data_IF_966568708989
#
_entry.id   IF_966568708989
#
_cell.length_a   1.000
_cell.length_b   1.000
_cell.length_c   1.000
_cell.angle_alpha   90.00
_cell.angle_beta   90.00
_cell.angle_gamma   90.00
#
_symmetry.space_group_name_H-M   'P 1'
#
loop_
_entity.id
_entity.type
_entity.pdbx_description
1 polymer ?
#
# COMPACT_ATOMS: atom_id res chain seq x y z
N UNK A 1 8.86 -4.91 -10.26
CA UNK A 1 7.65 -5.74 -9.58
C UNK A 1 7.24 -5.72 -8.27
N UNK A 2 6.33 -5.01 -7.72
CA UNK A 2 5.55 -4.18 -6.34
C UNK A 2 5.07 -5.18 -5.94
N UNK A 3 5.06 -5.48 -4.87
CA UNK A 3 4.73 -6.70 -3.81
C UNK A 3 2.74 -6.45 -4.31
N UNK A 4 2.33 -5.33 -3.75
CA UNK A 4 0.15 -5.56 -4.08
C UNK A 4 0.25 -6.41 -5.63
N UNK A 5 0.91 -5.64 -6.46
CA UNK A 5 0.99 -6.15 -8.16
C UNK A 5 0.91 -7.42 -7.87
N UNK A 6 2.11 -8.24 -7.69
CA UNK A 6 2.36 -9.13 -7.75
C UNK A 6 1.55 -10.17 -6.86
N UNK A 7 1.19 -9.76 -5.79
CA UNK A 7 0.32 -10.64 -5.04
C UNK A 7 -1.53 -10.60 -5.63
N UNK A 8 -1.61 -9.69 -5.96
CA UNK A 8 -2.63 -9.93 -6.58
C UNK A 8 -2.83 -10.73 -8.01
N UNK A 9 -1.79 -10.82 -8.96
CA UNK A 9 -2.07 -11.10 -9.78
C UNK A 9 -1.76 -12.91 -9.82
N UNK A 10 -1.13 -13.20 -8.70
CA UNK A 10 -0.88 -14.69 -7.94
C UNK A 10 -2.23 -14.93 -7.60
N UNK A 11 -2.97 -14.37 -6.98
CA UNK A 11 -4.12 -14.54 -6.67
C UNK A 11 -5.60 -15.03 -7.49
N UNK A 12 -5.88 -13.57 -8.83
CA UNK A 12 -6.49 -14.41 -9.69
C UNK A 12 -6.08 -15.40 -10.58
N UNK A 13 -4.95 -15.51 -10.78
CA UNK A 13 -4.01 -16.71 -11.27
C UNK A 13 -4.50 -17.95 -10.74
N UNK A 14 -5.30 -18.03 -9.51
CA UNK A 14 -4.42 -19.12 -8.75
C UNK A 14 -3.02 -19.99 -8.36
N UNK A 15 -2.15 -19.19 -8.46
CA UNK A 15 -1.14 -19.85 -8.57
C UNK A 15 -0.41 -19.12 -7.07
N UNK A 16 0.63 -19.98 -6.75
CA UNK A 16 1.84 -19.56 -5.25
C UNK A 16 2.43 -18.66 -5.27
N UNK A 17 1.98 -17.98 -4.51
CA UNK A 17 2.76 -16.44 -4.01
C UNK A 17 3.61 -16.69 -2.67
N UNK A 18 5.18 -16.87 -3.29
CA UNK A 18 5.83 -16.98 -1.98
C UNK A 18 6.58 -15.56 -1.64
N UNK A 19 6.30 -15.65 0.56
CA UNK A 19 6.59 -14.41 1.03
C UNK A 19 7.24 -14.91 2.00
N UNK A 20 7.66 -13.63 2.94
CA UNK A 20 8.09 -13.90 4.35
C UNK A 20 6.96 -14.17 4.95
N UNK A 21 7.30 -14.65 6.63
CA UNK A 21 5.91 -14.53 7.28
C UNK A 21 5.07 -12.98 7.75
N UNK A 22 5.54 -12.14 7.08
CA UNK A 22 4.69 -10.85 6.99
C UNK A 22 4.88 -9.63 7.69
N UNK A 23 5.56 -10.19 8.58
CA UNK A 23 5.30 -9.75 9.97
C UNK A 23 5.39 -8.22 9.91
N UNK A 24 6.20 -7.29 9.25
CA UNK A 24 6.81 -5.84 8.47
C UNK A 24 5.51 -5.01 8.70
N UNK A 25 5.81 -3.68 9.11
CA UNK A 25 3.91 -3.39 9.22
C UNK A 25 4.69 -1.99 7.85
N UNK A 26 3.79 -1.86 6.71
CA UNK A 26 4.14 -1.05 6.10
C UNK A 26 3.02 0.14 6.46
N UNK A 27 2.91 1.63 5.63
CA UNK A 27 2.09 2.17 5.28
C UNK A 27 1.67 2.07 3.92
N UNK A 28 0.33 1.57 3.62
CA UNK A 28 0.15 2.05 1.81
C UNK A 28 -1.20 3.08 1.61
N UNK A 29 -0.57 3.35 0.78
CA UNK A 29 -1.60 5.01 0.14
C UNK A 29 -2.18 4.33 -1.19
N UNK A 30 -3.04 5.21 -0.74
CA UNK A 30 -4.04 4.79 -2.05
C UNK A 30 -4.42 6.04 -3.47
N UNK A 31 -3.99 5.87 -4.88
CA UNK A 31 -2.90 6.37 -5.38
C UNK A 31 -3.51 8.31 -5.51
N UNK A 32 -5.50 7.45 -5.66
CA UNK A 32 -6.25 8.70 -5.63
C UNK A 32 -5.60 10.31 -4.60
N UNK A 33 -5.85 9.71 -3.19
CA UNK A 33 -4.78 10.52 -1.93
C UNK A 33 -3.46 11.06 -2.34
N UNK A 34 -2.77 10.33 -3.22
CA UNK A 34 -1.59 10.58 -3.62
C UNK A 34 -1.97 11.90 -4.39
N UNK A 35 -2.76 11.66 -5.27
CA UNK A 35 -2.71 12.59 -6.71
C UNK A 35 -3.60 13.68 -5.83
N UNK A 36 -4.22 13.55 -4.82
CA UNK A 36 -5.31 14.97 -4.52
C UNK A 36 -4.16 15.64 -3.44
N UNK A 37 -2.94 14.95 -3.04
CA UNK A 37 -1.84 16.09 -1.88
C UNK A 37 -1.02 16.38 -3.51
N UNK A 38 -0.70 15.86 -4.42
CA UNK A 38 0.02 16.33 -5.41
C UNK A 38 -0.71 17.96 -5.85
N UNK A 39 -1.75 17.81 -6.27
CA UNK A 39 -2.36 18.97 -6.69
C UNK A 39 -2.54 19.61 -5.44
N UNK A 40 -3.02 19.68 -4.68
CA UNK A 40 -2.72 20.28 -3.95
C UNK A 40 -1.46 21.39 -3.59
N UNK A 41 -0.14 20.97 -3.34
CA UNK A 41 1.06 21.08 -3.58
C UNK A 41 1.14 22.42 -4.36
N UNK A 42 0.59 21.67 -5.88
CA UNK A 42 1.09 22.48 -6.62
C UNK A 42 0.86 24.01 -6.86
N UNK A 43 -0.61 23.93 -6.09
CA UNK A 43 -1.15 25.61 -5.78
C UNK A 43 -0.55 26.06 -4.66
N UNK A 44 0.14 25.63 -3.75
CA UNK A 44 0.75 26.27 -2.59
C UNK A 44 1.65 26.62 -1.97
N UNK A 45 2.20 28.04 -2.46
CA UNK A 45 3.59 28.50 -2.05
C UNK A 45 3.98 28.14 -0.87
N UNK A 46 3.52 27.65 0.09
CA UNK A 46 3.78 27.16 1.71
C UNK A 46 5.16 25.86 1.72
N UNK A 47 4.72 25.38 0.43
CA UNK A 47 5.25 24.56 -0.23
C UNK A 47 6.75 24.19 -0.49
N UNK A 48 6.72 25.53 -1.09
CA UNK A 48 8.19 25.42 -2.20
C UNK A 48 9.38 25.12 -0.97
N UNK A 49 10.15 24.37 -1.64
CA UNK A 49 11.65 23.80 -1.01
C UNK A 49 11.44 23.58 -0.03
N UNK A 50 9.95 22.50 0.27
CA UNK A 50 9.78 21.81 1.47
C UNK A 50 9.77 20.56 1.26
N UNK A 51 10.03 19.18 2.06
CA UNK A 51 9.61 17.90 2.00
C UNK A 51 8.75 17.66 2.39
N UNK A 52 7.78 16.62 1.88
CA UNK A 52 6.41 16.77 2.50
C UNK A 52 6.50 15.18 2.08
N UNK A 53 6.15 14.39 3.46
CA UNK A 53 6.06 13.16 3.55
C UNK A 53 4.17 12.91 2.94
N UNK A 54 3.50 11.64 2.97
CA UNK A 54 2.28 11.44 2.19
C UNK A 54 2.22 9.53 2.99
N UNK A 55 1.53 9.74 3.68
CA UNK A 55 0.89 8.38 3.93
C UNK A 55 -0.24 8.89 4.85
N UNK A 56 -0.84 7.62 5.00
CA UNK A 56 -2.37 7.10 6.25
C UNK A 56 -1.94 7.33 7.85
N UNK A 57 -0.54 7.00 7.88
CA UNK A 57 -0.48 6.67 9.19
C UNK A 57 -0.30 6.25 9.86
N UNK A 58 -1.32 5.03 9.15
CA UNK A 58 -1.74 3.58 9.88
C UNK A 58 -1.14 2.41 9.30
N UNK A 59 0.67 2.28 9.82
CA UNK A 59 1.28 1.14 9.25
C UNK A 59 0.20 -0.42 9.57
N UNK A 60 0.15 -0.84 8.47
CA UNK A 60 -0.25 -2.56 8.47
C UNK A 60 0.55 -3.72 8.15
N UNK A 61 0.78 -4.96 8.55
CA UNK A 61 1.27 -5.97 7.87
C UNK A 61 1.25 -6.82 7.30
N UNK A 62 2.44 -7.19 6.24
CA UNK A 62 1.63 -7.27 5.25
C UNK A 62 1.57 -9.11 4.86
N UNK A 63 1.20 -9.54 6.14
CA UNK A 63 0.28 -10.78 6.52
C UNK A 63 -1.06 -10.27 6.27
N UNK A 64 -1.70 -9.04 6.75
CA UNK A 64 -2.85 -8.70 6.77
C UNK A 64 -3.02 -8.40 5.59
N UNK A 65 -2.26 -7.81 4.72
CA UNK A 65 -2.38 -7.32 3.19
C UNK A 65 -2.88 -8.63 2.44
N UNK A 66 -1.87 -10.08 2.51
CA UNK A 66 -2.04 -10.73 1.74
C UNK A 66 -3.20 -11.93 2.15
N UNK A 67 -3.37 -12.02 3.55
CA UNK A 67 -4.67 -12.74 3.78
C UNK A 67 -5.80 -11.97 3.59
N UNK A 68 -6.22 -10.94 3.27
CA UNK A 68 -7.07 -9.27 2.67
C UNK A 68 -7.55 -9.65 1.08
N UNK A 69 -6.39 -9.82 0.40
CA UNK A 69 -6.28 -9.95 -0.73
C UNK A 69 -6.72 -11.55 -1.24
N UNK A 70 -6.20 -12.30 -0.53
CA UNK A 70 -6.52 -13.67 -0.71
C UNK A 70 -7.95 -14.12 -0.39
N UNK A 71 -7.93 -13.32 0.45
CA UNK A 71 -10.19 -14.01 0.91
C UNK A 71 -10.90 -13.01 -0.19
N UNK A 72 -10.51 -11.77 -0.48
CA UNK A 72 -11.43 -10.65 -1.59
C UNK A 72 -11.20 -11.70 -3.38
N UNK A 73 -10.43 -12.07 -3.51
CA UNK A 73 -10.48 -12.13 -4.85
C UNK A 73 -10.90 -14.34 -4.94
N UNK A 74 -10.41 -14.67 -3.64
CA UNK A 74 -10.82 -16.25 -3.69
C UNK A 74 -10.22 -17.10 -4.51
N UNK A 75 -8.69 -16.85 -4.25
CA UNK A 75 -7.53 -17.64 -5.19
C UNK A 75 -6.12 -17.36 -5.24
N UNK A 76 -5.17 -18.47 -5.23
CA UNK A 76 -3.83 -18.56 -4.77
C UNK A 76 -3.63 -18.77 -3.39
N UNK A 77 -2.48 -19.74 -3.74
CA UNK A 77 -1.95 -20.31 -2.36
C UNK A 77 -0.63 -19.25 -1.71
N UNK A 78 -1.12 -19.15 -0.57
CA UNK A 78 -0.02 -18.08 0.35
C UNK A 78 0.80 -18.94 1.10
N UNK A 79 2.31 -19.27 -0.03
CA UNK A 79 3.93 -20.04 0.68
C UNK A 79 4.49 -18.86 1.94
N UNK A 80 4.12 -18.82 3.06
CA UNK A 80 4.45 -18.04 4.06
C UNK A 80 6.02 -18.50 4.39
N UNK A 81 7.02 -17.63 5.38
CA UNK A 81 8.44 -18.38 5.84
C UNK A 81 9.01 -18.53 4.77
N UNK A 82 9.25 -18.35 2.88
CA UNK A 82 9.88 -19.25 2.66
C UNK A 82 11.31 -18.30 1.77
N UNK A 83 10.20 -16.58 1.84
CA UNK A 83 11.61 -15.75 1.86
C UNK A 83 11.82 -15.14 3.37
N UNK A 84 13.37 -15.28 3.50
CA UNK A 84 14.09 -14.62 4.85
C UNK A 84 14.02 -13.06 4.60
N UNK A 85 14.29 -12.37 5.76
CA UNK A 85 13.92 -11.31 5.97
C UNK A 85 15.57 -10.45 5.48
N UNK A 86 15.82 -9.53 5.25
CA UNK A 86 17.53 -9.01 5.34
C UNK A 86 17.45 -8.59 6.68
N UNK A 87 19.12 -9.18 7.20
CA UNK A 87 19.18 -9.10 8.35
C UNK A 87 18.56 -7.34 9.19
N UNK A 88 18.77 -6.68 8.39
CA UNK A 88 18.38 -5.14 8.87
C UNK A 88 17.01 -4.22 8.26
N UNK A 89 16.38 -5.57 7.91
CA UNK A 89 14.82 -4.82 7.61
C UNK A 89 13.98 -4.90 8.92
N UNK A 90 13.41 -3.30 8.50
CA UNK A 90 13.05 -2.45 9.43
C UNK A 90 11.44 -3.09 9.72
N UNK A 91 11.17 -3.19 10.58
CA UNK A 91 10.04 -4.24 11.07
C UNK A 91 8.76 -3.08 10.64
N UNK A 92 8.97 -1.75 11.31
CA UNK A 92 8.06 -0.84 11.32
C UNK A 92 8.09 0.27 10.10
N UNK A 93 7.70 0.69 9.58
CA UNK A 93 7.95 1.68 8.53
C UNK A 93 6.61 2.49 7.75
N UNK A 94 6.84 3.76 8.47
CA UNK A 94 5.56 4.93 7.88
C UNK A 94 5.98 6.33 8.24
N UNK A 95 6.12 7.23 7.28
CA UNK A 95 5.63 8.29 7.10
C UNK A 95 5.76 9.48 8.18
N UNK A 96 6.24 10.27 8.72
CA UNK A 96 5.68 11.07 9.59
C UNK A 96 4.94 12.73 8.80
N UNK A 97 3.75 12.91 9.20
CA UNK A 97 2.60 13.34 8.66
C UNK A 97 2.88 14.77 8.71
N UNK A 98 3.61 15.25 9.98
CA UNK A 98 3.69 16.96 9.87
C UNK A 98 2.97 18.19 9.05
N UNK A 99 4.14 17.65 8.39
CA UNK A 99 4.25 18.82 6.98
C UNK A 99 3.09 18.73 6.25
N UNK A 100 2.41 17.43 5.73
CA UNK A 100 1.30 17.55 4.93
C UNK A 100 -0.04 17.50 5.79
N UNK A 101 -0.23 17.74 6.93
CA UNK A 101 -1.52 18.23 7.93
C UNK A 101 -1.05 19.99 8.04
N UNK A 102 -0.23 20.18 8.21
CA UNK A 102 -0.11 21.72 8.44
C UNK A 102 0.41 22.83 6.94
N UNK A 103 0.79 22.36 6.01
CA UNK A 103 1.58 22.61 4.97
C UNK A 103 0.32 22.45 3.57
N UNK A 104 -0.37 21.66 3.78
CA UNK A 104 -1.07 21.25 2.57
C UNK A 104 -2.44 21.03 3.25
N UNK A 105 -2.80 20.82 4.68
CA UNK A 105 -4.67 20.48 5.42
C UNK A 105 -4.70 19.58 4.22
N UNK A 106 -3.94 18.21 4.20
CA UNK A 106 -4.02 17.16 3.63
C UNK A 106 -4.26 16.20 4.61
N UNK A 107 -5.27 14.65 4.87
CA UNK A 107 -5.05 13.42 5.19
C UNK A 107 -5.37 12.80 4.08
N UNK A 108 -5.07 11.16 4.08
CA UNK A 108 -5.70 10.42 3.33
C UNK A 108 -6.99 9.80 3.88
N UNK A 109 -7.94 9.57 2.43
CA UNK A 109 -9.41 9.59 3.04
C UNK A 109 -10.01 8.58 2.74
N UNK A 110 -9.71 7.62 1.61
CA UNK A 110 -9.49 6.00 1.19
C UNK A 110 -8.74 5.13 2.44
N UNK A 111 -9.70 4.24 3.05
CA UNK A 111 -9.13 3.44 4.08
C UNK A 111 -8.54 2.01 3.30
N UNK A 112 -7.82 1.18 3.72
CA UNK A 112 -7.13 0.21 3.33
C UNK A 112 -7.87 -0.82 2.26
N UNK A 113 -9.18 -1.19 3.07
CA UNK A 113 -10.34 -2.03 2.28
C UNK A 113 -10.62 -1.53 1.13
N UNK A 114 -11.05 -0.03 1.17
CA UNK A 114 -11.27 0.51 -0.20
C UNK A 114 -10.95 0.63 -1.23
N UNK A 115 -9.51 0.97 -0.56
CA UNK A 115 -8.43 1.10 -1.69
C UNK A 115 -8.08 -0.44 -1.89
N UNK A 116 -8.04 -1.46 -1.31
CA UNK A 116 -7.31 -2.61 -1.80
C UNK A 116 -8.56 -3.37 -2.92
N UNK A 117 -9.76 -2.79 -2.29
CA UNK A 117 -11.29 -3.58 -3.16
C UNK A 117 -11.35 -2.84 -4.70
N UNK A 118 -10.83 -1.96 -4.82
CA UNK A 118 -10.68 -0.64 -5.90
C UNK A 118 -9.66 -1.30 -7.07
N UNK A 119 -8.43 -1.52 -6.40
CA UNK A 119 -7.01 -2.14 -6.59
C UNK A 119 -7.47 -3.44 -7.08
N UNK A 120 -8.38 -4.50 -6.71
CA UNK A 120 -8.44 -5.70 -7.51
C UNK A 120 -9.59 -5.54 -8.75
N UNK A 121 -10.49 -4.75 -8.22
CA UNK A 121 -11.17 -4.31 -9.49
C UNK A 121 -10.58 -4.00 -10.66
N UNK A 122 -10.14 -2.59 -10.74
CA UNK A 122 -8.63 -2.49 -12.19
C UNK A 122 -8.16 -3.32 -12.58
N UNK A 123 -7.42 -4.67 -11.74
CA UNK A 123 -6.58 -5.97 -12.23
C UNK A 123 -7.80 -6.44 -12.70
N UNK A 124 -8.42 -7.21 -11.95
CA UNK A 124 -9.81 -8.10 -13.44
C UNK A 124 -9.95 -7.39 -14.25
N UNK A 125 -10.30 -6.01 -14.28
CA UNK A 125 -10.43 -5.33 -15.76
C UNK A 125 -9.30 -5.68 -16.89
N UNK A 126 -8.12 -5.46 -16.48
CA UNK A 126 -6.88 -5.48 -17.65
C UNK A 126 -6.59 -6.42 -17.60
N UNK A 127 -7.31 -7.81 -16.91
CA UNK A 127 -6.62 -9.44 -17.52
C UNK A 127 -8.43 -9.95 -18.20
N UNK A 128 -9.51 -9.02 -18.21
CA UNK A 128 -10.67 -9.44 -18.85
C UNK A 128 -10.24 -9.02 -20.30
#
# INVERSE_FOLDING_TARGET
DRFIPLLINACIKDIKFIASYGKQKRDFLYVDDLISAIIKSLNNIKCKGKIINLGTGKPITLLKIMKTVRKKIGGGELLLGKIKLRVDEPMVIFPELKNSTKLLNWKSKVGFNAGINNTIKEYKKKIS
#
